data_IF_882818283364
#
_entry.id   IF_882818283364
#
_cell.length_a   1.000
_cell.length_b   1.000
_cell.length_c   1.000
_cell.angle_alpha   90.00
_cell.angle_beta   90.00
_cell.angle_gamma   90.00
#
_symmetry.space_group_name_H-M   'P 1'
#
loop_
_entity.id
_entity.type
_entity.pdbx_description
1 polymer ?
#
# COMPACT_ATOMS: atom_id res chain seq x y z
N UNK A 1 -2.81 13.84 5.84
CA UNK A 1 -2.98 12.28 4.75
C UNK A 1 -4.15 13.14 4.04
N UNK A 2 -4.23 12.82 2.61
CA UNK A 2 -5.23 12.83 1.75
C UNK A 2 -5.72 11.69 1.27
N UNK A 3 -7.04 11.62 1.50
CA UNK A 3 -7.60 10.25 1.48
C UNK A 3 -7.87 10.41 -0.37
N UNK A 4 -7.01 9.22 -1.65
CA UNK A 4 -7.69 9.87 -2.71
C UNK A 4 -8.34 8.26 -3.30
N UNK A 5 -9.51 8.49 -3.58
CA UNK A 5 -10.80 7.77 -3.70
C UNK A 5 -10.71 7.77 -5.57
N UNK A 6 -10.39 6.35 -6.25
CA UNK A 6 -9.89 6.21 -7.71
C UNK A 6 -11.71 5.87 -8.44
N UNK A 7 -11.50 6.66 -9.38
CA UNK A 7 -12.58 6.61 -10.31
C UNK A 7 -13.87 7.38 -9.97
N UNK A 8 -14.55 8.48 -10.50
CA UNK A 8 -15.75 9.33 -10.63
C UNK A 8 -16.54 9.14 -9.60
N UNK A 9 -16.17 8.78 -7.80
CA UNK A 9 -16.87 9.56 -7.27
C UNK A 9 -15.28 10.24 -5.64
N UNK A 10 -15.08 11.58 -6.19
CA UNK A 10 -14.57 12.02 -4.72
C UNK A 10 -15.68 12.40 -4.06
N UNK A 11 -15.66 11.43 -2.99
CA UNK A 11 -16.57 11.56 -1.90
C UNK A 11 -15.12 12.49 -1.02
N UNK A 12 -15.68 13.85 -0.84
CA UNK A 12 -15.06 14.86 -0.20
C UNK A 12 -15.83 14.62 1.47
N UNK A 13 -15.17 13.75 2.15
CA UNK A 13 -15.51 13.56 3.50
C UNK A 13 -14.62 14.71 4.51
N UNK A 14 -15.23 16.43 4.45
CA UNK A 14 -14.48 16.87 5.10
C UNK A 14 -14.68 17.02 6.62
N UNK A 15 -14.73 15.75 7.33
CA UNK A 15 -14.66 15.61 8.94
C UNK A 15 -14.56 14.15 9.21
N UNK A 16 -13.46 13.78 8.35
CA UNK A 16 -13.81 11.75 8.69
C UNK A 16 -11.74 12.45 9.44
N UNK A 17 -12.03 12.28 10.40
CA UNK A 17 -10.51 11.86 11.35
C UNK A 17 -10.16 10.51 11.41
N UNK A 18 -9.82 9.71 10.38
CA UNK A 18 -9.14 8.58 10.35
C UNK A 18 -7.72 8.46 11.87
N UNK A 19 -8.25 7.56 12.73
CA UNK A 19 -7.11 7.93 13.55
C UNK A 19 -6.52 6.00 13.49
N UNK A 20 -5.33 6.36 13.57
CA UNK A 20 -3.71 5.33 14.03
C UNK A 20 -3.25 5.34 15.35
N UNK A 21 -3.28 3.61 15.56
CA UNK A 21 -2.45 3.84 17.09
C UNK A 21 -1.46 3.98 17.06
N UNK A 22 -0.62 4.09 18.02
CA UNK A 22 0.97 4.61 18.33
C UNK A 22 1.69 3.58 17.47
N UNK A 23 1.17 2.26 17.17
CA UNK A 23 1.91 1.41 15.89
C UNK A 23 1.96 1.50 14.89
N UNK A 24 1.23 1.84 14.65
CA UNK A 24 0.43 1.87 13.29
C UNK A 24 0.66 3.11 13.04
N UNK A 25 1.28 4.67 13.44
CA UNK A 25 1.68 5.53 13.35
C UNK A 25 3.15 5.58 13.31
N UNK A 26 3.63 4.89 13.96
CA UNK A 26 5.09 4.42 13.88
C UNK A 26 4.93 4.04 12.44
N UNK A 27 4.91 2.62 12.19
CA UNK A 27 4.79 1.95 11.01
C UNK A 27 5.11 3.19 9.36
N UNK A 28 3.57 3.39 9.37
CA UNK A 28 3.38 4.34 8.57
C UNK A 28 4.62 5.62 8.11
N UNK A 29 4.97 5.97 9.42
CA UNK A 29 6.15 6.54 9.29
C UNK A 29 7.21 6.18 8.85
N UNK A 30 7.43 5.00 9.85
CA UNK A 30 8.81 4.10 8.53
C UNK A 30 8.59 4.20 7.06
N UNK A 31 7.48 3.43 6.12
CA UNK A 31 6.97 3.63 5.51
C UNK A 31 7.31 4.78 4.85
N UNK A 32 6.71 5.68 5.21
CA UNK A 32 6.95 7.51 4.62
C UNK A 32 7.89 7.69 4.17
N UNK A 33 9.38 7.48 5.39
CA UNK A 33 9.83 7.81 5.23
C UNK A 33 11.21 6.97 4.20
N UNK A 34 11.25 5.80 4.15
CA UNK A 34 11.56 4.81 3.40
C UNK A 34 11.01 5.50 1.81
N UNK A 35 9.85 5.58 1.54
CA UNK A 35 9.16 6.09 0.17
C UNK A 35 9.98 7.83 -0.08
N UNK A 36 10.37 8.28 0.44
CA UNK A 36 10.89 9.87 0.65
C UNK A 36 12.16 9.56 0.24
N UNK A 37 13.27 8.94 0.81
CA UNK A 37 14.09 8.05 0.71
C UNK A 37 14.90 7.67 -0.74
N UNK A 38 13.50 7.09 -1.56
CA UNK A 38 13.53 6.15 -2.62
C UNK A 38 13.39 7.09 -3.79
N UNK A 39 12.22 8.55 -3.09
CA UNK A 39 11.70 8.81 -4.28
C UNK A 39 10.25 8.46 -4.94
N UNK A 40 9.30 7.50 -4.70
CA UNK A 40 8.46 6.79 -4.92
C UNK A 40 7.21 7.16 -4.37
N UNK A 41 6.17 7.29 -4.99
CA UNK A 41 5.07 7.53 -4.50
C UNK A 41 4.53 6.29 -3.86
N UNK A 42 4.20 6.46 -2.16
CA UNK A 42 3.05 5.19 -1.89
C UNK A 42 2.01 5.84 -0.80
N UNK A 43 1.49 4.54 -0.69
CA UNK A 43 -0.55 4.71 -0.68
C UNK A 43 -0.46 3.66 0.52
N UNK A 44 -1.06 3.89 1.25
CA UNK A 44 -1.51 2.73 2.32
C UNK A 44 -3.40 2.58 1.49
N UNK A 45 -3.62 1.20 1.19
CA UNK A 45 -4.41 0.70 0.83
C UNK A 45 -5.15 -0.76 1.85
N UNK A 46 -6.57 -0.86 0.74
CA UNK A 46 -7.33 -1.72 1.18
C UNK A 46 -8.05 -1.59 2.17
N UNK A 47 -8.08 -3.56 3.04
CA UNK A 47 -8.95 -3.49 4.27
C UNK A 47 -8.46 -2.69 5.03
N UNK A 48 -7.22 -2.23 5.55
CA UNK A 48 -6.66 -1.56 6.28
C UNK A 48 -7.49 -0.13 6.52
N UNK A 49 -7.48 0.84 5.29
CA UNK A 49 -8.15 1.83 4.99
C UNK A 49 -9.78 1.30 5.45
N UNK A 50 -10.12 0.86 4.97
CA UNK A 50 -11.79 0.61 4.95
C UNK A 50 -12.05 0.22 6.73
N UNK A 51 -11.17 -0.20 6.95
CA UNK A 51 -11.69 -1.11 8.99
C UNK A 51 -10.88 0.35 9.63
N UNK A 52 -9.97 0.84 9.36
CA UNK A 52 -10.20 1.79 10.25
C UNK A 52 -11.21 3.21 9.81
N UNK A 53 -11.57 3.20 8.39
CA UNK A 53 -13.05 4.46 8.81
C UNK A 53 -14.05 3.83 9.09
N UNK A 54 -14.45 2.08 9.16
CA UNK A 54 -15.02 1.45 10.37
C UNK A 54 -14.89 1.42 11.77
N UNK A 55 -13.92 2.16 12.49
CA UNK A 55 -13.68 1.83 13.79
C UNK A 55 -13.06 0.35 13.97
N UNK A 56 -12.53 -0.30 13.00
CA UNK A 56 -11.90 -1.78 13.68
C UNK A 56 -10.26 -1.92 13.96
N UNK A 57 -9.87 -2.68 14.46
CA UNK A 57 -8.70 -3.11 14.79
C UNK A 57 -8.50 -4.07 13.56
N UNK A 58 -6.55 -3.39 12.96
CA UNK A 58 -6.35 -4.09 11.83
C UNK A 58 -5.17 -5.05 12.94
N UNK A 59 -4.72 -5.95 11.95
CA UNK A 59 -3.54 -6.71 11.82
C UNK A 59 -2.14 -6.72 11.11
N UNK A 60 -2.39 -6.10 10.11
CA UNK A 60 -2.33 -6.02 8.60
C UNK A 60 -2.12 -4.71 8.34
N UNK A 61 -1.21 -4.61 7.27
CA UNK A 61 -1.41 -3.14 6.02
C UNK A 61 -0.86 -3.15 4.92
N UNK A 62 -1.38 -2.96 3.59
CA UNK A 62 -0.86 -2.77 2.22
C UNK A 62 -0.64 -1.85 1.93
N UNK A 63 0.35 -2.01 1.33
CA UNK A 63 1.08 -0.26 0.57
C UNK A 63 1.37 -0.77 -0.89
N UNK A 64 1.14 0.19 -1.44
CA UNK A 64 0.94 0.36 -3.11
C UNK A 64 2.12 1.30 -3.04
N UNK A 65 2.94 1.66 -4.23
CA UNK A 65 3.76 1.74 -4.73
C UNK A 65 4.34 2.34 -5.99
N UNK A 66 4.46 3.29 -6.20
CA UNK A 66 4.59 3.24 -7.97
C UNK A 66 6.36 3.09 -8.04
N UNK A 67 6.70 1.80 -8.04
CA UNK A 67 8.22 1.91 -7.83
C UNK A 67 8.35 0.30 -7.26
N UNK A 68 9.48 -0.17 -6.75
CA UNK A 68 10.11 -1.28 -6.89
C UNK A 68 9.48 -1.81 -5.17
N UNK A 69 8.78 -2.29 -4.93
CA UNK A 69 7.95 -2.60 -3.68
C UNK A 69 9.06 -3.61 -3.16
N UNK A 70 10.15 -4.24 -3.51
CA UNK A 70 11.39 -5.01 -2.70
C UNK A 70 11.71 -4.00 -1.97
N UNK A 71 12.80 -3.21 -2.92
CA UNK A 71 13.13 -1.92 -2.47
C UNK A 71 13.03 -1.17 -1.36
N UNK A 72 11.88 -1.08 -1.58
CA UNK A 72 10.68 -0.03 -0.57
C UNK A 72 10.31 -0.90 0.92
N UNK A 73 10.46 -2.37 0.62
CA UNK A 73 9.89 -2.92 1.66
C UNK A 73 11.61 -2.75 2.75
N UNK A 74 13.05 -2.96 2.07
CA UNK A 74 13.89 -3.60 2.08
C UNK A 74 14.67 -2.33 2.93
N UNK A 75 13.96 -1.00 2.25
CA UNK A 75 14.71 0.26 3.10
C UNK A 75 13.54 0.49 4.09
N UNK A 76 12.22 -0.19 4.38
CA UNK A 76 11.36 0.47 5.52
C UNK A 76 11.96 -0.73 6.58
N UNK A 77 12.43 -2.27 6.71
CA UNK A 77 12.81 -2.92 7.32
C UNK A 77 14.33 -2.58 8.31
N UNK A 78 15.26 -1.82 7.29
CA UNK A 78 16.25 -1.03 8.13
C UNK A 78 16.05 -0.13 9.20
N UNK A 79 14.58 0.51 9.64
CA UNK A 79 14.59 1.48 10.40
C UNK A 79 13.74 0.63 11.34
N UNK A 80 13.62 -0.16 11.58
CA UNK A 80 13.50 -1.13 13.00
C UNK A 80 14.70 -1.61 13.63
N UNK A 81 14.54 -2.28 14.48
CA UNK A 81 15.59 -2.84 15.43
C UNK A 81 14.43 -3.90 16.76
N UNK A 82 14.91 -4.92 16.50
CA UNK A 82 15.73 -5.57 15.25
C UNK A 82 15.15 -5.50 13.90
N UNK A 83 16.48 -5.68 13.22
CA UNK A 83 15.48 -5.44 11.28
C UNK A 83 15.04 -6.80 11.33
N UNK A 84 13.62 -7.12 11.05
CA UNK A 84 13.26 -8.45 10.40
C UNK A 84 13.37 -8.48 9.49
N UNK A 85 13.22 -9.85 8.88
CA UNK A 85 13.57 -10.34 7.70
C UNK A 85 12.27 -9.68 6.72
N UNK A 86 13.02 -9.83 5.65
CA UNK A 86 11.77 -9.23 4.41
C UNK A 86 11.74 -10.44 3.22
N UNK A 87 10.50 -10.92 3.04
CA UNK A 87 10.33 -12.05 2.63
C UNK A 87 9.75 -11.62 1.15
N UNK A 88 9.76 -11.84 -0.30
CA UNK A 88 9.96 -11.36 -1.66
C UNK A 88 9.37 -11.82 -2.39
N UNK A 89 8.32 -11.97 -3.31
CA UNK A 89 8.13 -12.63 -4.87
C UNK A 89 8.75 -12.04 -5.60
N UNK A 90 9.58 -11.73 -6.48
CA UNK A 90 10.15 -11.31 -7.69
C UNK A 90 9.18 -11.36 -8.84
N UNK A 91 8.55 -12.60 -8.80
CA UNK A 91 7.65 -12.46 -10.15
C UNK A 91 6.37 -11.80 -9.90
N UNK A 92 6.01 -11.34 -8.74
CA UNK A 92 5.19 -10.82 -8.25
C UNK A 92 4.89 -9.52 -7.88
N UNK A 93 6.61 -8.58 -8.17
CA UNK A 93 6.95 -7.22 -7.46
C UNK A 93 6.31 -7.17 -6.31
N UNK A 94 6.32 -8.00 -5.41
CA UNK A 94 5.78 -8.19 -3.79
C UNK A 94 6.94 -8.38 -3.03
N UNK A 95 7.05 -7.90 -1.67
CA UNK A 95 7.79 -8.05 -0.22
C UNK A 95 6.85 -7.59 0.81
N UNK A 96 7.11 -8.61 1.64
CA UNK A 96 6.25 -8.20 3.22
C UNK A 96 7.18 -8.64 4.08
N UNK A 97 7.29 -8.10 5.49
CA UNK A 97 7.77 -7.43 6.51
C UNK A 97 6.63 -8.58 7.59
N UNK A 98 7.06 -9.12 8.41
CA UNK A 98 6.61 -9.49 9.82
C UNK A 98 7.05 -8.76 10.94
N UNK A 99 6.75 -8.07 11.31
CA UNK A 99 7.28 -7.67 12.61
C UNK A 99 7.08 -8.25 14.06
N UNK A 100 7.82 -8.29 15.16
CA UNK A 100 8.05 -9.15 15.94
C UNK A 100 6.52 -9.57 17.22
N UNK A 101 5.77 -8.23 17.00
CA UNK A 101 4.73 -8.62 17.84
C UNK A 101 3.29 -9.32 16.59
N UNK A 102 3.73 -9.74 15.52
CA UNK A 102 2.78 -10.33 14.58
C UNK A 102 2.30 -9.43 13.66
N UNK A 103 2.30 -8.33 13.34
CA UNK A 103 1.69 -6.98 12.42
C UNK A 103 2.65 -7.60 11.41
N UNK A 104 1.84 -7.61 10.53
CA UNK A 104 2.13 -8.23 8.86
C UNK A 104 2.08 -6.51 8.29
N UNK A 105 3.09 -6.73 7.20
CA UNK A 105 3.42 -5.12 6.35
C UNK A 105 3.42 -5.43 4.92
N UNK A 106 2.80 -5.78 4.20
CA UNK A 106 2.76 -6.07 2.78
C UNK A 106 2.80 -4.55 1.90
N UNK A 107 4.23 -5.22 0.92
CA UNK A 107 4.22 -4.31 -0.22
C UNK A 107 3.93 -4.51 -1.76
N UNK A 108 3.16 -3.57 -1.82
CA UNK A 108 3.18 -4.39 -3.62
C UNK A 108 3.32 -2.82 -5.09
N UNK A 109 4.13 -3.20 -5.65
CA UNK A 109 4.01 -2.55 -6.91
C UNK A 109 2.88 -2.20 -7.37
N UNK A 110 2.64 -0.74 -7.94
CA UNK A 110 1.72 -0.64 -8.91
C UNK A 110 1.69 -1.19 -10.06
N UNK A 111 0.77 -1.70 -10.58
CA UNK A 111 0.75 -2.53 -12.27
C UNK A 111 -1.17 -2.31 -12.99
N UNK A 112 -0.27 -1.96 -14.00
CA UNK A 112 -1.66 -2.50 -15.03
C UNK A 112 -1.87 -3.78 -15.58
N UNK A 113 -2.57 -4.29 -15.56
CA UNK A 113 -3.16 -5.32 -16.05
C UNK A 113 -3.66 -4.93 -18.36
N UNK A 114 -2.74 -5.71 -18.79
CA UNK A 114 -3.08 -5.76 -20.30
C UNK A 114 -3.13 -7.27 -20.78
N UNK A 115 -4.42 -6.96 -21.58
CA UNK A 115 -4.98 -8.55 -21.98
C UNK A 115 -4.84 -8.48 -23.91
N UNK A 116 -3.78 -9.35 -23.70
CA UNK A 116 -3.57 -9.87 -25.22
C UNK A 116 -4.37 -10.67 -25.89
N UNK A 117 -4.79 -10.15 -27.04
CA UNK A 117 -5.96 -10.90 -27.72
C UNK A 117 -6.50 -12.74 -27.87
N UNK A 118 -5.00 -13.35 -27.50
CA UNK A 118 -5.02 -14.34 -27.78
C UNK A 118 -4.23 -15.16 -26.58
N UNK A 119 -4.56 -14.15 -25.32
CA UNK A 119 -4.42 -14.82 -24.14
C UNK A 119 -5.31 -14.63 -22.99
N UNK A 120 -5.86 -15.92 -22.13
CA UNK A 120 -6.71 -15.67 -21.34
C UNK A 120 -6.08 -15.47 -20.14
N UNK A 121 -4.52 -15.14 -19.55
CA UNK A 121 -3.70 -15.02 -18.90
C UNK A 121 -3.40 -13.29 -18.75
N UNK A 122 -3.82 -12.20 -18.08
CA UNK A 122 -3.40 -10.70 -17.80
C UNK A 122 -1.79 -10.83 -18.22
N UNK A 123 -1.61 -9.96 -18.86
CA UNK A 123 -0.25 -9.52 -18.80
C UNK A 123 -0.05 -8.55 -17.70
N UNK A 124 0.79 -8.73 -16.90
CA UNK A 124 1.14 -7.76 -15.34
C UNK A 124 2.21 -6.85 -15.75
N UNK A 125 2.12 -5.49 -16.01
CA UNK A 125 2.82 -4.37 -16.23
C UNK A 125 2.76 -3.21 -15.07
N UNK A 126 4.48 -2.85 -14.96
CA UNK A 126 4.31 -1.59 -14.08
C UNK A 126 3.53 -0.78 -14.61
N UNK A 127 2.92 0.14 -13.57
CA UNK A 127 1.54 0.82 -13.97
C UNK A 127 1.71 2.17 -12.77
N UNK A 128 0.49 3.06 -13.20
CA UNK A 128 0.40 4.12 -12.36
C UNK A 128 -0.48 3.77 -11.12
N UNK A 129 -0.76 4.36 -10.15
CA UNK A 129 -1.37 3.94 -9.18
C UNK A 129 -2.69 3.87 -9.13
N UNK A 130 -3.39 4.81 -10.10
CA UNK A 130 -4.82 5.06 -10.63
C UNK A 130 -4.81 3.99 -11.47
N UNK A 131 -3.99 3.25 -12.32
CA UNK A 131 -3.95 1.99 -13.29
C UNK A 131 -4.39 1.18 -12.28
N UNK A 132 -3.49 0.87 -11.27
CA UNK A 132 -3.69 -0.25 -10.43
C UNK A 132 -4.97 -0.32 -9.66
N UNK A 133 -5.73 1.09 -9.54
CA UNK A 133 -6.73 1.09 -8.42
C UNK A 133 -7.80 1.16 -9.00
N UNK A 134 -8.21 1.19 -10.71
CA UNK A 134 -8.87 0.84 -11.74
C UNK A 134 -9.19 -0.61 -12.01
N UNK A 135 -8.50 -1.75 -11.58
CA UNK A 135 -8.64 -2.46 -11.40
C UNK A 135 -8.65 -3.38 -10.68
N UNK A 136 -8.97 -2.76 -9.17
CA UNK A 136 -9.58 -3.25 -8.26
C UNK A 136 -11.40 -3.25 -8.32
N UNK A 137 -11.64 -4.72 -8.01
CA UNK A 137 -13.04 -5.40 -8.08
C UNK A 137 -14.24 -4.42 -7.26
N UNK A 138 -13.68 -4.14 -6.00
CA UNK A 138 -14.86 -3.07 -5.35
C UNK A 138 -13.90 -1.71 -4.75
N UNK A 139 -14.86 -0.83 -4.53
CA UNK A 139 -14.49 0.67 -4.46
C UNK A 139 -14.27 0.76 -3.28
N UNK A 140 -14.99 -0.05 -1.92
CA UNK A 140 -14.15 0.01 -0.64
C UNK A 140 -13.13 -0.35 -0.62
N UNK A 141 -12.92 -1.55 -0.91
CA UNK A 141 -11.06 -2.03 -1.44
C UNK A 141 -10.30 -1.35 -1.90
N UNK A 142 -10.76 -0.22 -2.73
CA UNK A 142 -10.00 0.58 -3.84
C UNK A 142 -9.73 2.12 -2.85
N UNK A 143 -9.84 2.18 -1.87
CA UNK A 143 -9.60 3.24 -0.91
C UNK A 143 -8.11 3.25 -0.64
N UNK A 144 -7.62 4.82 -0.36
CA UNK A 144 -5.98 5.02 -0.40
C UNK A 144 -5.71 6.13 0.37
N UNK A 145 -4.58 6.14 0.62
CA UNK A 145 -4.19 7.09 1.67
C UNK A 145 -2.95 7.32 1.21
N UNK A 146 -2.49 8.71 0.95
CA UNK A 146 -1.31 9.12 0.35
C UNK A 146 -0.38 9.44 1.21
N UNK A 147 0.91 8.64 1.83
CA UNK A 147 1.75 8.84 2.85
C UNK A 147 2.42 10.25 2.40
N UNK A 148 2.95 10.64 1.20
CA UNK A 148 3.32 12.03 1.17
C UNK A 148 2.45 12.92 1.41
N UNK A 149 2.85 13.77 1.67
CA UNK A 149 2.25 15.76 1.91
C UNK A 149 2.18 16.42 0.48
#
# INVERSE_FOLDING_TARGET
MNLVSCAFLVIFVPFMEITFSQKESMILKKVARAAETLGVETFLIGGFVRDKILGRETSDADFVCAGDAILLATETAKQFNPVPQVDYFRNFGTAHIRISDGFDIEFVGARKESYQLDSRKPEVEPGSIEEDQARRDFTINALAISLQK
#
